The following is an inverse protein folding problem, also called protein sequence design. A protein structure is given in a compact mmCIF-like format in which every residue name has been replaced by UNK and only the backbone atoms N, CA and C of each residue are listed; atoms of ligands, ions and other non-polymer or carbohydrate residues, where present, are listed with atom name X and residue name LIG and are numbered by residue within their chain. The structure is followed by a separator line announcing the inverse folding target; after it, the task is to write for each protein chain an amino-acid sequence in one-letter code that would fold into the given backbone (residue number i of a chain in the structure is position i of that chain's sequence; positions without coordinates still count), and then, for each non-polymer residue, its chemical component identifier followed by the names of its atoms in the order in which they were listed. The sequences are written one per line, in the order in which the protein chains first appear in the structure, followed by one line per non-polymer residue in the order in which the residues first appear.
data_IF_436586106159
#
_entry.id   IF_436586106159
#
_cell.length_a   1.000
_cell.length_b   1.000
_cell.length_c   1.000
_cell.angle_alpha   90.00
_cell.angle_beta   90.00
_cell.angle_gamma   90.00
#
_symmetry.space_group_name_H-M   'P 1'
#
loop_
_entity.id
_entity.type
_entity.pdbx_description
1 polymer ?
#
# COMPACT_ATOMS: atom_id res chain seq x y z
N UNK A 1 11.46 -48.89 -26.28
CA UNK A 1 10.33 -48.85 -26.71
C UNK A 1 8.83 -48.90 -25.96
N UNK A 2 9.51 -50.14 -24.74
CA UNK A 2 8.05 -50.46 -23.83
C UNK A 2 8.15 -49.37 -22.58
N UNK A 3 9.62 -49.13 -21.93
CA UNK A 3 10.00 -48.46 -21.11
C UNK A 3 9.87 -46.86 -21.67
N UNK A 4 9.96 -46.42 -22.57
CA UNK A 4 9.40 -45.03 -22.98
C UNK A 4 8.05 -44.63 -23.12
N UNK A 5 7.36 -45.86 -23.32
CA UNK A 5 5.92 -45.67 -23.07
C UNK A 5 5.63 -45.54 -21.99
N UNK A 6 5.98 -46.30 -21.17
CA UNK A 6 5.73 -46.32 -19.56
C UNK A 6 5.99 -45.25 -18.42
N UNK A 7 7.32 -44.41 -19.27
CA UNK A 7 7.51 -43.05 -18.50
C UNK A 7 6.91 -42.03 -19.47
N UNK A 8 6.42 -41.87 -20.49
CA UNK A 8 5.71 -40.92 -21.08
C UNK A 8 4.30 -41.31 -20.61
N UNK A 9 3.40 -42.33 -20.33
CA UNK A 9 2.52 -42.22 -19.42
C UNK A 9 2.45 -41.49 -18.09
N UNK A 10 3.21 -42.53 -17.13
CA UNK A 10 3.46 -41.72 -16.05
C UNK A 10 3.79 -40.23 -16.41
N UNK A 11 4.65 -39.23 -17.13
CA UNK A 11 5.00 -38.40 -17.11
C UNK A 11 3.43 -37.38 -17.41
N UNK A 12 2.81 -38.03 -18.21
CA UNK A 12 1.11 -37.45 -18.45
C UNK A 12 0.23 -37.58 -16.87
N UNK A 13 0.18 -38.85 -16.92
CA UNK A 13 -0.66 -38.84 -15.39
C UNK A 13 -0.10 -37.74 -14.42
N UNK A 14 1.40 -37.89 -13.81
CA UNK A 14 1.89 -36.47 -12.86
C UNK A 14 1.39 -35.28 -13.78
N UNK A 15 1.79 -34.92 -15.00
CA UNK A 15 1.01 -32.97 -15.39
C UNK A 15 0.04 -32.84 -15.43
N UNK A 16 -1.09 -34.19 -15.41
CA UNK A 16 -2.73 -33.83 -15.36
C UNK A 16 -2.83 -33.70 -14.02
N UNK A 17 -2.35 -34.77 -13.23
CA UNK A 17 -1.93 -34.13 -11.46
C UNK A 17 -1.89 -32.99 -11.25
N UNK A 18 -0.98 -32.22 -11.45
CA UNK A 18 -0.71 -31.18 -11.21
C UNK A 18 -1.40 -29.79 -11.93
N UNK A 19 -1.57 -30.22 -13.04
CA UNK A 19 -2.82 -29.10 -13.77
C UNK A 19 -3.71 -29.29 -12.90
N UNK A 20 -4.31 -30.24 -12.28
CA UNK A 20 -5.74 -30.08 -11.47
C UNK A 20 -5.80 -29.92 -10.17
N UNK A 21 -4.57 -30.27 -9.62
CA UNK A 21 -4.18 -29.47 -8.21
C UNK A 21 -3.39 -28.23 -7.84
N UNK A 22 -3.09 -27.59 -8.62
CA UNK A 22 -1.99 -26.90 -8.84
C UNK A 22 -2.70 -25.26 -8.01
N UNK A 23 -3.58 -24.76 -7.71
CA UNK A 23 -3.88 -23.99 -6.82
C UNK A 23 -3.42 -24.36 -5.27
N UNK A 24 -3.77 -25.61 -4.56
CA UNK A 24 -3.11 -26.80 -3.45
C UNK A 24 -1.67 -26.37 -3.44
N UNK A 25 -1.47 -27.19 -4.40
CA UNK A 25 0.85 -26.86 -4.79
C UNK A 25 1.29 -25.48 -4.62
N UNK A 26 0.64 -24.36 -5.27
CA UNK A 26 1.12 -23.46 -4.88
C UNK A 26 0.51 -22.82 -3.34
N UNK A 27 -0.26 -23.04 -2.94
CA UNK A 27 -0.63 -22.73 -1.55
C UNK A 27 0.49 -23.16 -0.74
N UNK A 28 0.69 -24.51 -1.24
CA UNK A 28 1.53 -25.47 -0.19
C UNK A 28 3.46 -24.69 -0.15
N UNK A 29 3.75 -24.34 -1.57
CA UNK A 29 4.52 -23.41 -1.54
C UNK A 29 4.69 -22.10 -1.39
N UNK A 30 3.53 -21.46 -1.17
CA UNK A 30 2.94 -20.31 -0.19
C UNK A 30 3.67 -19.84 1.27
N UNK A 31 2.49 -21.39 2.18
CA UNK A 31 3.41 -22.07 3.44
C UNK A 31 4.66 -21.86 3.13
N UNK A 32 5.29 -22.53 2.91
CA UNK A 32 6.37 -23.19 2.64
C UNK A 32 7.73 -21.63 2.35
N UNK A 33 7.27 -20.34 1.61
CA UNK A 33 7.80 -19.53 1.72
C UNK A 33 7.67 -18.87 2.90
N UNK A 34 6.27 -18.30 3.56
CA UNK A 34 6.10 -18.05 4.58
C UNK A 34 7.30 -18.72 5.83
N UNK A 35 7.45 -20.01 5.53
CA UNK A 35 8.07 -20.33 6.90
C UNK A 35 9.63 -19.87 7.24
N UNK A 36 9.77 -19.33 5.83
CA UNK A 36 11.37 -19.11 5.11
C UNK A 36 11.51 -17.31 5.71
N UNK A 37 10.10 -17.04 5.17
CA UNK A 37 10.01 -15.75 5.93
C UNK A 37 10.30 -15.85 7.72
N UNK A 38 9.32 -16.36 8.34
CA UNK A 38 9.03 -16.53 9.69
C UNK A 38 11.02 -16.30 10.24
N UNK A 39 11.43 -17.78 9.79
CA UNK A 39 12.67 -18.25 10.12
C UNK A 39 13.86 -17.18 10.02
N UNK A 40 13.39 -16.58 8.52
CA UNK A 40 14.76 -15.10 8.52
C UNK A 40 14.51 -14.03 9.52
N UNK A 41 13.33 -14.16 10.05
CA UNK A 41 12.63 -12.58 10.77
C UNK A 41 12.80 -12.79 12.37
N UNK A 42 13.32 -14.29 12.65
CA UNK A 42 12.91 -14.95 14.09
C UNK A 42 14.42 -15.15 14.54
N UNK A 43 15.21 -15.02 13.31
CA UNK A 43 16.55 -15.62 14.04
C UNK A 43 17.78 -14.52 14.71
N UNK A 44 16.93 -13.42 15.71
CA UNK A 44 17.34 -13.02 16.09
C UNK A 44 17.13 -12.96 17.42
N UNK A 45 15.84 -13.49 17.94
CA UNK A 45 15.11 -13.83 19.13
C UNK A 45 15.93 -14.17 20.35
N UNK A 46 17.23 -14.93 20.29
CA UNK A 46 17.94 -15.32 21.18
C UNK A 46 18.56 -14.03 21.65
N UNK A 47 18.81 -12.70 20.90
CA UNK A 47 19.23 -11.89 21.68
C UNK A 47 18.50 -10.75 22.03
N UNK A 48 16.74 -10.84 22.20
CA UNK A 48 15.59 -9.93 22.35
C UNK A 48 15.59 -10.45 23.96
N UNK A 49 16.30 -11.03 24.59
CA UNK A 49 16.51 -11.07 26.40
C UNK A 49 17.38 -10.21 26.87
N UNK A 50 16.66 -9.77 27.93
CA UNK A 50 17.83 -8.58 29.11
C UNK A 50 18.64 -9.77 29.43
N UNK A 51 20.11 -9.85 29.24
CA UNK A 51 20.71 -10.31 29.99
C UNK A 51 20.66 -10.79 31.78
N UNK A 52 20.09 -9.39 32.40
CA UNK A 52 20.03 -9.55 33.77
C UNK A 52 18.87 -10.13 34.52
N UNK A 53 17.59 -9.71 33.35
CA UNK A 53 16.50 -9.78 33.73
C UNK A 53 15.50 -11.35 33.29
N UNK A 54 16.13 -11.72 32.12
CA UNK A 54 16.02 -13.04 31.28
C UNK A 54 14.57 -12.47 30.57
N UNK A 55 13.65 -11.10 30.75
CA UNK A 55 12.76 -10.83 30.22
C UNK A 55 12.77 -10.51 28.94
N UNK A 56 11.92 -10.29 28.10
CA UNK A 56 11.86 -9.56 26.71
C UNK A 56 11.84 -8.57 26.24
N UNK A 57 12.69 -8.23 25.48
CA UNK A 57 13.02 -6.92 25.22
C UNK A 57 13.04 -6.73 23.68
N UNK A 58 12.83 -5.11 23.54
CA UNK A 58 12.77 -5.24 21.87
C UNK A 58 14.24 -4.94 21.45
N UNK A 59 14.68 -4.54 19.58
CA UNK A 59 15.67 -3.94 19.20
C UNK A 59 15.72 -2.76 19.30
N UNK A 60 17.25 -2.63 18.85
CA UNK A 60 17.73 -1.31 19.02
C UNK A 60 17.02 -0.20 17.67
N UNK A 61 15.63 0.37 17.85
CA UNK A 61 15.13 0.75 17.54
C UNK A 61 14.50 1.92 18.54
N UNK A 62 14.19 3.18 18.49
CA UNK A 62 13.68 4.16 19.53
C UNK A 62 12.05 3.78 19.07
N UNK A 63 10.99 4.19 18.18
CA UNK A 63 9.96 4.35 18.12
C UNK A 63 8.97 2.85 18.74
N UNK A 64 9.53 1.79 18.28
CA UNK A 64 9.03 0.75 19.09
C UNK A 64 8.90 0.93 20.63
N UNK A 65 9.71 1.16 21.24
CA UNK A 65 9.50 1.27 22.69
C UNK A 65 8.46 1.86 23.36
N UNK A 66 8.19 3.30 22.24
CA UNK A 66 7.13 4.03 22.36
C UNK A 66 5.31 3.24 22.26
N UNK A 67 5.35 2.55 20.93
CA UNK A 67 4.35 1.46 20.63
C UNK A 67 4.06 0.75 21.67
N UNK A 68 5.07 0.07 22.32
CA UNK A 68 5.15 -1.00 23.58
C UNK A 68 4.40 -0.52 24.33
N UNK A 69 4.83 0.27 25.30
CA UNK A 69 4.49 1.22 26.39
C UNK A 69 2.78 1.87 26.21
N UNK A 70 2.77 2.27 25.10
CA UNK A 70 1.33 2.69 24.92
C UNK A 70 0.64 1.68 24.72
N UNK A 71 0.79 0.54 24.17
CA UNK A 71 -0.20 -0.95 23.92
C UNK A 71 -0.03 -1.32 25.20
N UNK A 72 0.88 -1.27 26.75
CA UNK A 72 0.78 -1.93 27.74
C UNK A 72 -0.24 -1.21 28.51
N UNK A 73 -0.10 -0.36 28.56
CA UNK A 73 -1.02 0.97 28.94
C UNK A 73 -2.72 0.66 28.37
N UNK A 74 -2.46 0.49 27.11
CA UNK A 74 -3.82 -0.14 27.07
C UNK A 74 -4.18 -1.11 27.17
N UNK A 75 -3.72 -2.32 27.47
CA UNK A 75 -3.66 -3.61 27.79
C UNK A 75 -4.33 -3.58 29.54
N UNK A 76 -3.60 -2.71 30.06
CA UNK A 76 -3.90 -2.61 31.50
C UNK A 76 -5.15 -1.22 32.12
N UNK A 77 -5.60 -0.58 30.93
CA UNK A 77 -6.35 0.12 31.00
C UNK A 77 -7.98 0.41 30.33
N UNK A 78 -7.57 -0.24 29.14
CA UNK A 78 -8.54 -0.52 28.15
C UNK A 78 -8.62 0.32 27.12
N UNK A 79 -7.90 1.22 27.54
CA UNK A 79 -7.70 2.51 26.35
C UNK A 79 -6.02 3.34 26.50
N UNK A 80 -5.96 4.20 25.41
CA UNK A 80 -5.01 5.19 25.84
C UNK A 80 -5.10 6.32 26.91
N UNK A 81 -4.10 6.59 27.40
CA UNK A 81 -4.41 8.00 27.87
C UNK A 81 -4.29 9.17 26.91
N UNK A 82 -4.79 10.09 27.77
CA UNK A 82 -5.40 11.48 26.60
C UNK A 82 -4.45 12.17 26.36
N UNK A 83 -3.48 12.37 27.38
CA UNK A 83 -1.67 13.47 27.61
C UNK A 83 -0.93 12.49 28.13
N UNK A 84 -0.01 11.98 27.20
CA UNK A 84 1.30 11.08 27.38
C UNK A 84 2.39 12.12 28.41
N UNK A 85 1.96 12.07 29.60
CA UNK A 85 3.50 13.21 30.27
C UNK A 85 5.12 12.55 30.18
N UNK A 86 5.15 11.17 30.05
CA UNK A 86 6.14 10.80 29.71
C UNK A 86 7.10 11.43 28.51
N UNK A 87 6.26 12.13 27.44
CA UNK A 87 6.73 12.79 26.02
C UNK A 87 6.54 14.03 26.77
N UNK A 88 7.16 14.90 26.00
CA UNK A 88 7.21 16.81 26.14
C UNK A 88 7.08 17.01 27.39
N UNK A 89 8.04 16.64 28.17
CA UNK A 89 7.87 16.77 29.58
C UNK A 89 8.68 18.37 30.13
N UNK A 90 7.60 19.60 30.76
CA UNK A 90 6.92 18.84 31.61
C UNK A 90 5.10 19.24 30.64
N UNK A 91 5.12 19.58 29.96
CA UNK A 91 4.09 19.87 29.15
C UNK A 91 3.09 18.66 28.77
N UNK A 92 3.35 17.62 28.43
CA UNK A 92 2.86 16.60 27.97
C UNK A 92 2.45 16.56 26.34
N UNK A 93 2.31 15.16 26.12
CA UNK A 93 1.81 15.32 24.64
C UNK A 93 0.34 14.22 23.93
N UNK A 94 -0.14 15.34 23.34
CA UNK A 94 -1.53 14.72 23.58
C UNK A 94 -1.53 13.44 22.53
N UNK A 95 -2.41 12.12 22.95
CA UNK A 95 -2.05 11.02 22.18
C UNK A 95 -2.78 11.19 20.82
N UNK A 96 -3.63 11.75 20.79
CA UNK A 96 -4.30 11.77 19.31
C UNK A 96 -3.73 12.75 18.53
N UNK A 97 -3.02 13.23 18.38
CA UNK A 97 -1.48 13.78 17.50
C UNK A 97 -1.13 12.56 16.77
N UNK A 98 -1.23 11.28 17.32
CA UNK A 98 -0.07 10.41 16.56
C UNK A 98 -1.44 9.53 15.45
N UNK A 99 -1.53 8.81 15.02
CA UNK A 99 -1.59 7.50 14.20
C UNK A 99 -2.36 6.46 15.44
N UNK A 100 -2.87 6.03 16.24
CA UNK A 100 -3.03 5.11 17.33
C UNK A 100 -3.94 4.10 16.94
N UNK A 101 -4.07 3.22 15.54
CA UNK A 101 -4.46 2.15 15.78
C UNK A 101 -3.22 0.98 15.65
N UNK A 102 -2.03 1.50 15.17
CA UNK A 102 -1.06 0.40 15.93
C UNK A 102 -0.50 -0.22 17.03
N UNK A 103 -0.82 1.24 18.06
CA UNK A 103 -0.58 0.27 19.52
C UNK A 103 -1.91 0.00 20.04
N UNK A 104 -3.00 -0.17 19.45
CA UNK A 104 -4.30 -0.58 20.05
C UNK A 104 -4.24 -2.48 19.44
N UNK A 105 -3.82 -2.18 17.53
CA UNK A 105 -3.39 -3.62 17.33
C UNK A 105 -1.97 -4.16 17.75
N UNK A 106 -1.17 -3.81 18.38
CA UNK A 106 -0.32 -4.11 19.10
C UNK A 106 -0.83 -5.04 20.45
N UNK A 107 -1.90 -4.25 21.36
CA UNK A 107 -2.80 -4.63 22.48
C UNK A 107 -3.64 -5.54 22.24
N UNK A 108 -4.46 -5.75 21.29
CA UNK A 108 -4.92 -6.68 20.51
C UNK A 108 -4.35 -8.05 19.92
N UNK A 109 -3.54 -7.52 19.97
CA UNK A 109 -2.72 -9.22 19.08
C UNK A 109 -2.19 -9.49 20.20
N UNK A 110 -1.90 -8.91 21.54
CA UNK A 110 -1.31 -9.88 22.84
C UNK A 110 -3.02 -10.37 23.22
N UNK A 111 -3.94 -9.58 23.34
CA UNK A 111 -5.03 -10.67 24.04
C UNK A 111 -5.31 -11.33 23.28
N UNK A 112 -5.91 -11.22 21.99
CA UNK A 112 -6.57 -12.60 20.99
C UNK A 112 -5.34 -13.46 20.04
N UNK A 113 -4.33 -13.00 19.91
CA UNK A 113 -3.28 -13.45 19.15
C UNK A 113 -2.10 -14.39 19.37
N UNK A 114 -1.83 -13.67 20.18
CA UNK A 114 -0.05 -13.78 20.98
C UNK A 114 -0.46 -15.02 21.98
N UNK A 115 -1.78 -15.28 22.46
CA UNK A 115 -1.78 -16.41 23.50
C UNK A 115 -1.59 -17.45 22.60
N UNK A 116 -1.88 -17.77 21.22
CA UNK A 116 -2.33 -19.26 20.74
C UNK A 116 -0.77 -18.98 19.87
N UNK A 117 0.67 -18.65 19.88
CA UNK A 117 2.10 -18.72 20.10
C UNK A 117 2.60 -18.62 21.27
N UNK A 118 1.55 -19.17 22.19
CA UNK A 118 2.45 -19.14 23.39
C UNK A 118 3.02 -17.73 23.97
N UNK A 119 2.94 -16.71 23.99
CA UNK A 119 3.66 -15.16 24.09
C UNK A 119 2.83 -14.93 25.70
N UNK A 120 4.15 -14.91 27.02
CA UNK A 120 3.73 -14.69 28.06
C UNK A 120 3.68 -12.82 28.73
N UNK A 121 3.55 -12.12 27.70
CA UNK A 121 3.60 -10.96 28.06
C UNK A 121 3.63 -9.84 27.01
N UNK A 122 2.65 -8.39 26.94
CA UNK A 122 3.14 -7.60 26.04
C UNK A 122 3.87 -7.29 25.21
N UNK A 123 5.00 -7.26 25.88
CA UNK A 123 6.68 -7.28 25.29
C UNK A 123 7.03 -8.27 24.74
N UNK A 124 6.83 -9.78 24.62
CA UNK A 124 6.56 -10.97 24.17
C UNK A 124 6.36 -10.80 22.54
N UNK A 125 4.51 -10.84 22.96
CA UNK A 125 3.91 -10.02 21.82
C UNK A 125 4.46 -9.09 20.80
N UNK A 126 4.56 -8.31 20.90
CA UNK A 126 5.52 -6.99 20.63
C UNK A 126 6.84 -7.38 19.62
N UNK A 127 7.14 -8.32 20.37
CA UNK A 127 8.49 -9.02 19.64
C UNK A 127 8.00 -10.00 18.08
N UNK A 128 6.70 -10.46 18.83
CA UNK A 128 6.40 -11.76 17.10
C UNK A 128 5.49 -10.93 16.77
N UNK A 129 4.76 -9.35 16.95
CA UNK A 129 4.02 -8.76 16.22
C UNK A 129 4.32 -8.49 14.81
N UNK A 130 5.37 -7.88 14.27
CA UNK A 130 6.28 -7.87 13.34
C UNK A 130 6.16 -8.87 12.38
N UNK A 131 6.53 -9.83 12.53
CA UNK A 131 6.28 -11.49 11.81
C UNK A 131 5.54 -11.86 11.20
N UNK A 132 4.00 -11.58 12.47
CA UNK A 132 2.69 -12.06 12.28
C UNK A 132 2.46 -11.35 11.50
N UNK A 133 2.42 -9.91 11.16
CA UNK A 133 2.14 -8.75 10.19
C UNK A 133 2.75 -9.43 9.32
N UNK A 134 4.23 -9.54 8.80
CA UNK A 134 4.62 -10.18 8.01
C UNK A 134 4.52 -11.11 6.82
N UNK A 135 3.68 -12.00 7.85
CA UNK A 135 3.23 -13.17 7.32
C UNK A 135 1.57 -13.30 6.62
N UNK A 136 0.72 -12.16 7.02
CA UNK A 136 -0.25 -12.11 6.71
C UNK A 136 0.20 -10.81 4.86
N UNK A 137 1.48 -10.33 5.16
CA UNK A 137 1.78 -9.07 4.02
C UNK A 137 2.21 -10.27 2.82
N UNK A 138 2.51 -11.44 3.05
CA UNK A 138 3.45 -12.10 1.77
C UNK A 138 1.88 -12.73 1.50
N UNK A 139 0.76 -13.09 2.57
CA UNK A 139 -0.19 -13.76 1.88
C UNK A 139 -1.28 -12.27 0.94
N UNK A 140 -1.13 -11.54 1.60
CA UNK A 140 -2.07 -10.42 0.81
C UNK A 140 -1.06 -9.86 -1.15
N UNK A 141 0.33 -10.39 -0.82
CA UNK A 141 0.80 -9.73 -1.86
C UNK A 141 0.88 -10.92 -2.98
N UNK A 142 0.96 -12.03 -2.64
CA UNK A 142 0.57 -13.37 -3.31
C UNK A 142 -0.63 -13.02 -4.02
N UNK A 143 -1.48 -12.75 -3.54
CA UNK A 143 -3.22 -12.25 -3.71
C UNK A 143 -3.04 -11.51 -5.01
N UNK A 144 -2.39 -10.41 -4.69
CA UNK A 144 -1.97 -8.87 -5.63
C UNK A 144 -1.63 -9.82 -6.69
N UNK A 145 -0.69 -10.10 -6.72
CA UNK A 145 0.63 -10.65 -7.50
C UNK A 145 -0.34 -11.50 -8.56
N UNK A 146 -0.89 -12.81 -7.75
CA UNK A 146 -1.90 -13.51 -8.75
C UNK A 146 -3.05 -12.62 -9.88
N UNK A 147 -3.65 -12.30 -9.33
CA UNK A 147 -4.55 -11.26 -9.57
C UNK A 147 -4.63 -10.23 -10.24
N UNK A 148 -3.34 -9.21 -10.58
CA UNK A 148 -2.88 -8.72 -11.83
C UNK A 148 -2.58 -9.82 -12.56
N UNK A 149 -2.22 -10.90 -12.61
CA UNK A 149 -1.53 -11.53 -13.91
C UNK A 149 -2.52 -12.69 -14.35
N UNK A 150 -3.44 -12.91 -13.61
CA UNK A 150 -4.34 -14.15 -13.80
C UNK A 150 -5.53 -14.16 -15.01
N UNK A 151 -5.69 -12.81 -15.38
CA UNK A 151 -6.29 -12.83 -17.18
C UNK A 151 -5.44 -12.61 -18.43
N UNK A 152 -4.24 -12.26 -18.38
CA UNK A 152 -3.32 -12.30 -19.05
C UNK A 152 -2.77 -13.56 -19.44
N UNK A 153 -1.73 -14.10 -18.69
CA UNK A 153 -1.51 -15.32 -18.76
C UNK A 153 -1.56 -16.62 -18.31
N UNK A 154 -3.25 -16.40 -17.46
CA UNK A 154 -3.78 -17.61 -17.46
C UNK A 154 -3.18 -18.03 -15.81
N UNK A 155 -4.00 -19.23 -14.95
CA UNK A 155 -3.86 -19.21 -13.77
C UNK A 155 -2.69 -19.94 -12.98
N UNK A 156 -2.34 -20.90 -14.34
CA UNK A 156 -0.57 -21.75 -13.65
C UNK A 156 0.46 -20.26 -13.56
N UNK A 157 0.57 -19.84 -14.68
CA UNK A 157 1.76 -19.15 -14.97
C UNK A 157 1.29 -17.65 -13.91
N UNK A 158 0.35 -17.14 -13.86
CA UNK A 158 -0.17 -16.28 -12.48
C UNK A 158 0.47 -16.99 -11.16
N UNK A 159 0.33 -17.84 -10.85
CA UNK A 159 0.62 -18.50 -9.65
C UNK A 159 2.28 -18.73 -9.29
N UNK A 160 2.78 -18.82 -10.55
CA UNK A 160 4.54 -19.32 -10.66
C UNK A 160 4.90 -17.88 -10.59
N UNK A 161 4.31 -16.72 -10.89
CA UNK A 161 5.20 -15.91 -10.98
C UNK A 161 4.20 -15.24 -9.65
N UNK A 162 3.58 -15.31 -9.06
CA UNK A 162 3.31 -14.77 -7.68
C UNK A 162 3.92 -15.24 -6.71
N UNK A 163 4.13 -16.88 -6.32
CA UNK A 163 5.54 -17.37 -5.75
C UNK A 163 6.73 -16.59 -5.68
N UNK A 164 7.26 -16.77 -7.07
CA UNK A 164 8.82 -16.31 -7.03
C UNK A 164 8.55 -14.62 -6.51
N UNK A 165 7.62 -13.79 -6.68
CA UNK A 165 7.35 -12.53 -6.32
C UNK A 165 7.55 -12.95 -4.87
N UNK A 166 7.01 -13.09 -4.36
CA UNK A 166 6.94 -13.68 -2.81
C UNK A 166 7.56 -13.86 -2.76
N UNK A 167 8.62 -14.93 -2.81
CA UNK A 167 9.83 -14.99 -2.59
C UNK A 167 11.10 -14.31 -2.39
N UNK A 168 11.08 -12.85 -3.79
CA UNK A 168 12.03 -12.28 -3.69
C UNK A 168 11.52 -10.96 -2.50
N UNK A 169 10.77 -11.06 -2.41
CA UNK A 169 9.38 -10.05 -1.39
C UNK A 169 10.23 -10.47 0.04
N UNK A 170 10.27 -11.62 0.13
CA UNK A 170 11.04 -12.02 1.89
C UNK A 170 12.65 -11.62 1.90
N UNK A 171 13.27 -11.75 0.84
CA UNK A 171 14.19 -11.60 0.79
C UNK A 171 14.86 -10.23 0.80
N UNK A 172 13.86 -9.05 0.88
CA UNK A 172 14.66 -8.05 -0.07
C UNK A 172 15.10 -7.20 1.71
N UNK A 173 16.26 -6.26 1.08
CA UNK A 173 16.84 -6.21 2.10
C UNK A 173 16.27 -4.93 3.11
N UNK A 174 15.82 -3.97 2.52
CA UNK A 174 15.62 -2.99 3.15
C UNK A 174 13.74 -3.25 3.77
N UNK A 175 13.40 -4.68 3.68
CA UNK A 175 12.12 -5.11 4.64
C UNK A 175 12.43 -5.68 5.64
N UNK A 176 13.51 -5.82 5.89
CA UNK A 176 13.92 -6.91 6.64
C UNK A 176 14.17 -6.20 8.14
N UNK A 177 14.58 -5.04 8.33
CA UNK A 177 14.89 -4.61 9.44
C UNK A 177 13.55 -3.57 10.04
N UNK A 178 12.67 -3.10 8.70
CA UNK A 178 11.51 -3.10 9.64
C UNK A 178 10.23 -3.93 9.79
N UNK A 179 10.50 -5.35 9.82
CA UNK A 179 9.94 -6.32 9.96
C UNK A 179 10.73 -7.93 10.84
N UNK A 180 11.55 -7.70 11.26
CA UNK A 180 12.04 -8.10 12.26
C UNK A 180 11.83 -8.42 13.16
N UNK A 181 11.76 -9.71 13.95
CA UNK A 181 11.21 -9.86 15.35
C UNK A 181 11.82 -8.88 16.29
N UNK A 182 11.21 -8.26 17.13
CA UNK A 182 11.70 -6.92 18.39
C UNK A 182 11.63 -5.78 17.41
N UNK A 183 11.09 -5.90 15.96
CA UNK A 183 11.21 -4.05 15.58
C UNK A 183 9.75 -3.91 15.00
N UNK A 184 8.60 -3.72 16.08
CA UNK A 184 7.23 -3.58 16.00
C UNK A 184 6.95 -2.15 15.30
N UNK A 185 7.60 -2.02 14.04
CA UNK A 185 7.38 -0.41 13.74
C UNK A 185 6.12 -0.53 12.92
N UNK A 186 5.50 0.76 12.43
CA UNK A 186 4.08 1.16 11.95
C UNK A 186 4.43 0.00 10.14
N UNK A 187 5.15 0.45 9.60
CA UNK A 187 5.35 -0.23 8.12
C UNK A 187 4.92 -2.06 8.49
N UNK A 188 5.48 -2.65 9.32
CA UNK A 188 5.24 -3.71 9.30
C UNK A 188 3.71 -4.24 9.81
N UNK A 189 3.02 -3.52 9.50
CA UNK A 189 1.46 -3.89 9.83
C UNK A 189 0.65 -3.03 8.33
N UNK A 190 1.49 -2.01 8.04
CA UNK A 190 1.01 -1.13 7.31
C UNK A 190 0.97 -1.88 5.55
N UNK A 191 2.12 -2.53 5.70
CA UNK A 191 1.94 -3.32 3.91
C UNK A 191 1.31 -4.51 4.16
N UNK A 192 0.59 -5.30 4.99
CA UNK A 192 -0.41 -5.58 5.08
C UNK A 192 -2.29 -4.59 4.69
N UNK A 193 -1.97 -3.81 4.59
CA UNK A 193 -3.28 -2.86 5.05
C UNK A 193 -3.02 -2.23 3.21
N UNK A 194 -2.00 -2.30 2.65
CA UNK A 194 -1.78 -1.66 1.39
C UNK A 194 -2.00 -2.88 0.30
N UNK A 195 -1.35 -4.03 0.74
CA UNK A 195 -1.19 -4.92 -0.37
C UNK A 195 -2.93 -5.61 -0.49
N UNK A 196 -3.56 -5.71 0.37
CA UNK A 196 -5.07 -6.02 0.77
C UNK A 196 -5.65 -4.91 -0.25
N UNK A 197 -5.63 -3.62 0.01
CA UNK A 197 -6.23 -2.84 -0.23
C UNK A 197 -5.92 -2.84 -1.92
N UNK A 198 -5.08 -2.81 -2.34
CA UNK A 198 -4.95 -2.79 -4.22
C UNK A 198 -5.64 -4.31 -4.44
N UNK A 199 -5.43 -5.61 -3.70
CA UNK A 199 -5.50 -6.69 -4.00
C UNK A 199 -7.67 -6.31 -3.98
N UNK A 200 -8.06 -5.72 -3.44
CA UNK A 200 -9.67 -6.13 -3.07
C UNK A 200 -9.79 -4.47 -3.94
N UNK A 201 -9.21 -3.84 -4.56
CA UNK A 201 -9.32 -2.90 -6.00
C UNK A 201 -9.43 -3.38 -6.61
N UNK A 202 -8.29 -3.85 -7.58
CA UNK A 202 -8.24 -4.80 -8.42
C UNK A 202 -9.40 -5.93 -8.35
N UNK A 203 -10.10 -6.77 -7.39
CA UNK A 203 -10.89 -7.59 -7.52
C UNK A 203 -12.15 -7.15 -7.93
N UNK A 204 -12.66 -5.71 -7.46
CA UNK A 204 -13.32 -4.96 -7.47
C UNK A 204 -13.56 -4.35 -9.15
N UNK A 205 -12.54 -4.13 -9.83
CA UNK A 205 -12.37 -3.50 -11.08
C UNK A 205 -12.57 -4.60 -12.06
N UNK A 206 -12.47 -5.94 -11.95
CA UNK A 206 -11.88 -6.91 -12.61
C UNK A 206 -13.34 -7.25 -12.42
N UNK A 207 -14.08 -7.14 -11.88
CA UNK A 207 -15.73 -8.08 -11.56
C UNK A 207 -16.81 -7.48 -12.20
N UNK A 208 -17.60 -8.28 -12.96
CA UNK A 208 -18.82 -7.88 -13.44
C UNK A 208 -20.26 -8.12 -12.90
N UNK A 209 -19.95 -8.57 -11.34
CA UNK A 209 -21.47 -8.37 -10.55
C UNK A 209 -21.34 -7.26 -9.73
N UNK A 210 -22.15 -6.37 -9.86
CA UNK A 210 -22.48 -5.33 -8.69
C UNK A 210 -22.16 -5.31 -7.65
N UNK A 211 -22.70 -6.54 -6.83
CA UNK A 211 -22.55 -6.73 -5.46
C UNK A 211 -20.80 -7.24 -5.02
N UNK A 212 -20.47 -7.99 -5.69
CA UNK A 212 -18.64 -8.31 -5.68
C UNK A 212 -18.03 -7.27 -6.19
N UNK A 213 -18.63 -6.13 -6.90
CA UNK A 213 -18.07 -4.89 -7.55
C UNK A 213 -18.11 -3.61 -6.18
N UNK A 214 -18.99 -3.61 -5.07
CA UNK A 214 -19.49 -2.56 -4.35
C UNK A 214 -18.69 -3.26 -3.00
N UNK A 215 -18.93 -4.53 -2.66
CA UNK A 215 -18.45 -5.59 -1.39
C UNK A 215 -16.88 -5.22 -1.52
N UNK A 216 -16.01 -5.56 -2.92
CA UNK A 216 -15.04 -5.39 -2.43
C UNK A 216 -14.42 -3.69 -3.08
N UNK A 217 -14.74 -3.07 -3.09
CA UNK A 217 -14.76 -1.15 -2.91
C UNK A 217 -14.95 -0.61 -1.82
N UNK A 218 -15.32 -1.33 -0.88
CA UNK A 218 -15.97 -0.85 0.55
C UNK A 218 -14.95 -1.83 1.07
N UNK A 219 -14.50 -2.80 0.90
CA UNK A 219 -13.46 -3.39 1.77
C UNK A 219 -11.88 -3.18 1.86
N UNK A 220 -11.46 -2.73 0.23
CA UNK A 220 -10.48 -1.69 -0.28
C UNK A 220 -10.15 -0.20 0.49
N UNK A 221 -11.27 0.16 0.83
CA UNK A 221 -11.64 1.61 1.18
C UNK A 221 -11.18 1.20 2.42
N UNK A 222 -11.38 0.18 3.54
CA UNK A 222 -11.70 0.12 4.58
C UNK A 222 -9.86 -0.24 4.95
N UNK A 223 -9.51 -1.32 4.34
CA UNK A 223 -8.16 -1.55 4.30
C UNK A 223 -7.08 -0.08 3.58
N UNK A 224 -7.42 0.79 3.30
CA UNK A 224 -6.90 2.17 2.70
C UNK A 224 -7.08 2.87 4.10
N UNK A 225 -8.17 3.06 4.61
CA UNK A 225 -8.39 3.85 6.00
C UNK A 225 -7.23 3.00 7.63
N UNK A 226 -7.50 2.20 7.19
CA UNK A 226 -6.56 0.95 8.45
C UNK A 226 -5.24 1.73 8.39
N UNK A 227 -4.63 1.08 6.89
CA UNK A 227 -3.05 1.72 6.87
C UNK A 227 -3.07 3.12 6.95
N UNK A 228 -4.15 3.71 6.57
CA UNK A 228 -4.17 5.66 6.96
C UNK A 228 -3.83 5.59 9.03
N UNK A 229 -4.93 4.74 9.00
CA UNK A 229 -4.84 5.09 10.73
C UNK A 229 -2.90 4.49 11.56
N UNK A 230 -2.93 3.57 10.86
CA UNK A 230 -1.32 2.75 11.16
C UNK A 230 -0.26 3.76 10.71
N UNK A 231 -0.29 4.65 9.91
CA UNK A 231 1.03 4.96 8.91
C UNK A 231 0.68 6.05 7.81
N UNK A 232 1.84 7.18 7.80
CA UNK A 232 1.49 7.91 7.11
C UNK A 232 1.34 7.63 5.73
N UNK A 233 2.45 6.82 5.21
CA UNK A 233 2.39 6.56 4.06
C UNK A 233 0.94 6.19 3.13
N UNK A 234 -0.02 6.14 3.61
CA UNK A 234 -0.84 5.47 2.94
C UNK A 234 -1.35 6.25 1.57
N UNK A 235 -0.82 7.64 1.62
CA UNK A 235 -1.09 8.35 0.35
C UNK A 235 -0.39 7.34 -0.91
N UNK A 236 0.46 6.60 -0.56
CA UNK A 236 0.93 5.67 -1.89
C UNK A 236 0.11 5.17 -2.64
N UNK A 237 -1.18 4.68 -1.71
CA UNK A 237 -2.35 4.02 -2.24
C UNK A 237 -2.61 4.95 -3.16
N UNK A 238 -3.54 6.27 -2.66
CA UNK A 238 -4.16 7.25 -3.86
C UNK A 238 -3.30 7.57 -4.91
N UNK A 239 -1.93 7.66 -4.86
CA UNK A 239 -1.14 8.74 -5.67
C UNK A 239 -0.90 6.85 -6.87
N UNK A 240 -0.97 6.20 -6.11
CA UNK A 240 -1.20 4.72 -7.38
C UNK A 240 -2.44 4.53 -8.39
N UNK A 241 -3.55 4.53 -7.31
CA UNK A 241 -4.71 5.00 -8.35
C UNK A 241 -5.29 5.64 -9.15
N UNK A 242 -4.40 6.96 -8.35
CA UNK A 242 -4.88 8.53 -9.46
C UNK A 242 -4.26 8.56 -10.40
N UNK A 243 -3.21 7.94 -10.83
CA UNK A 243 -2.34 7.85 -11.83
C UNK A 243 -3.05 6.78 -12.72
N UNK A 244 -3.35 5.78 -11.75
CA UNK A 244 -3.73 4.58 -12.79
C UNK A 244 -5.44 4.62 -13.76
N UNK A 245 -6.06 5.79 -13.01
CA UNK A 245 -7.45 6.14 -12.85
C UNK A 245 -7.29 7.27 -14.44
N UNK A 246 -6.36 8.17 -13.88
CA UNK A 246 -6.18 9.04 -14.59
C UNK A 246 -5.73 9.01 -16.46
N UNK A 247 -4.97 8.29 -16.62
CA UNK A 247 -4.77 7.41 -17.72
C UNK A 247 -5.41 6.24 -18.26
N UNK A 248 -6.32 5.83 -17.25
CA UNK A 248 -7.53 4.97 -18.21
C UNK A 248 -8.48 5.69 -18.04
N UNK A 249 -8.86 7.23 -17.38
CA UNK A 249 -9.84 7.91 -18.15
C UNK A 249 -9.35 8.92 -19.23
N UNK A 250 -7.69 9.30 -19.54
CA UNK A 250 -7.22 9.61 -21.10
C UNK A 250 -7.44 9.02 -22.09
N UNK A 251 -7.46 7.50 -21.77
CA UNK A 251 -8.30 6.64 -22.75
C UNK A 251 -9.58 6.19 -23.40
N UNK A 252 -10.42 7.42 -22.53
CA UNK A 252 -11.50 7.29 -22.49
C UNK A 252 -12.25 5.68 -22.22
N UNK A 253 -11.87 4.80 -21.27
CA UNK A 253 -11.85 3.40 -20.91
C UNK A 253 -12.81 3.84 -19.50
N UNK A 254 -13.18 4.71 -19.13
CA UNK A 254 -13.90 4.84 -17.72
C UNK A 254 -15.32 4.54 -17.76
N UNK A 255 -16.13 3.60 -17.75
CA UNK A 255 -17.46 3.32 -17.60
C UNK A 255 -18.18 4.02 -16.33
N UNK A 256 -19.36 4.25 -15.98
CA UNK A 256 -20.26 4.09 -14.52
C UNK A 256 -20.06 3.73 -13.43
N UNK A 257 -19.66 2.60 -13.74
CA UNK A 257 -19.42 0.95 -12.61
C UNK A 257 -18.14 1.03 -12.24
N UNK A 258 -16.90 1.95 -13.10
CA UNK A 258 -15.75 1.78 -12.72
C UNK A 258 -15.36 3.24 -11.97
N UNK A 259 -16.06 4.47 -12.22
CA UNK A 259 -17.02 5.33 -11.89
C UNK A 259 -17.21 5.41 -10.21
N UNK A 260 -18.77 4.54 -10.05
CA UNK A 260 -18.96 4.59 -8.67
C UNK A 260 -18.05 3.46 -8.12
N UNK A 261 -17.47 2.55 -8.66
CA UNK A 261 -16.38 1.59 -7.68
C UNK A 261 -15.29 2.84 -6.97
N UNK A 262 -14.53 3.60 -7.98
CA UNK A 262 -14.13 4.50 -6.93
C UNK A 262 -14.91 5.32 -6.15
N UNK A 263 -15.21 5.98 -6.79
CA UNK A 263 -16.52 7.05 -5.23
C UNK A 263 -16.49 6.32 -3.98
N UNK A 264 -16.99 4.95 -4.36
CA UNK A 264 -17.71 4.14 -3.16
C UNK A 264 -15.94 3.80 -2.45
N UNK A 265 -15.37 3.54 -2.74
CA UNK A 265 -14.10 3.47 -2.54
C UNK A 265 -13.42 4.68 -1.58
N UNK A 266 -13.52 5.78 -1.82
CA UNK A 266 -12.90 6.96 -1.67
C UNK A 266 -14.08 7.38 -0.38
N UNK A 267 -15.38 7.09 -0.77
CA UNK A 267 -16.75 8.01 0.22
C UNK A 267 -16.10 6.91 1.96
N UNK A 268 -15.55 5.42 1.45
CA UNK A 268 -15.83 4.21 2.61
C UNK A 268 -13.69 5.12 3.52
N UNK A 269 -13.27 4.39 2.66
CA UNK A 269 -11.84 5.27 3.24
C UNK A 269 -11.85 6.63 4.19
N UNK A 270 -12.53 7.46 4.02
CA UNK A 270 -13.11 8.98 4.57
C UNK A 270 -13.83 8.69 5.14
N UNK A 271 -15.33 7.80 5.60
CA UNK A 271 -15.88 7.71 6.32
C UNK A 271 -15.08 6.22 7.90
N UNK A 272 -14.26 5.83 7.56
CA UNK A 272 -13.11 5.07 8.23
C UNK A 272 -11.76 5.81 8.69
N UNK A 273 -11.59 7.02 8.48
CA UNK A 273 -10.97 7.69 8.83
C UNK A 273 -10.49 9.34 9.36
N UNK A 274 -11.90 9.48 9.55
CA UNK A 274 -12.31 11.16 9.93
C UNK A 274 -12.43 11.04 10.96
N UNK A 275 -13.48 9.81 11.67
CA UNK A 275 -13.56 9.53 13.08
C UNK A 275 -13.00 9.27 13.80
N UNK A 276 -11.72 8.72 13.82
CA UNK A 276 -10.59 7.58 14.06
C UNK A 276 -8.85 8.72 14.27
N UNK A 277 -9.03 9.93 13.63
CA UNK A 277 -8.11 10.82 13.85
C UNK A 277 -8.49 12.20 14.02
N UNK A 278 -7.81 13.13 14.22
CA UNK A 278 -8.15 14.56 14.44
C UNK A 278 -7.57 15.37 12.95
N UNK A 279 -6.27 14.30 12.77
CA UNK A 279 -5.62 14.35 11.22
C UNK A 279 -5.90 14.77 10.01
N UNK A 280 -7.58 13.88 10.23
CA UNK A 280 -8.31 13.71 8.47
C UNK A 280 -9.26 14.71 9.14
N UNK A 281 -9.52 15.54 8.22
CA UNK A 281 -10.70 15.96 8.54
C UNK A 281 -11.78 16.28 6.95
N UNK A 282 -12.20 16.20 6.27
CA UNK A 282 -13.06 16.13 4.97
C UNK A 282 -11.93 17.71 4.02
N UNK A 283 -12.23 18.79 4.81
CA UNK A 283 -11.02 19.76 4.50
C UNK A 283 -9.92 19.08 4.13
N UNK A 284 -8.93 18.85 4.73
CA UNK A 284 -7.64 18.29 4.74
C UNK A 284 -7.64 16.97 3.87
N UNK A 285 -8.48 15.81 3.81
CA UNK A 285 -8.36 15.57 2.49
C UNK A 285 -8.77 15.29 1.39
N UNK A 286 -9.81 16.24 1.34
CA UNK A 286 -10.34 16.78 -0.19
C UNK A 286 -9.25 18.35 -0.77
N UNK A 287 -7.95 18.80 0.12
CA UNK A 287 -7.13 19.77 -0.42
C UNK A 287 -6.06 19.37 -0.63
N UNK A 288 -5.73 17.81 -0.10
CA UNK A 288 -4.18 17.31 -0.09
C UNK A 288 -3.66 16.88 -1.49
N UNK A 289 -2.59 16.73 -1.41
CA UNK A 289 -1.64 16.33 -2.85
C UNK A 289 -2.04 14.88 -3.46
N UNK A 290 -2.41 14.12 -2.29
CA UNK A 290 -2.50 12.24 -2.48
C UNK A 290 -4.52 12.31 -2.68
N UNK A 291 -5.10 12.24 -1.81
CA UNK A 291 -6.49 12.02 -1.66
C UNK A 291 -7.46 13.05 -2.64
N UNK A 292 -7.31 14.32 -2.28
CA UNK A 292 -7.52 15.58 -2.80
C UNK A 292 -7.48 15.37 -4.67
N UNK A 293 -6.03 15.01 -5.03
CA UNK A 293 -5.91 14.85 -6.23
C UNK A 293 -6.93 13.64 -6.84
N UNK A 294 -7.11 12.32 -6.05
CA UNK A 294 -7.75 11.78 -6.54
C UNK A 294 -9.50 11.94 -6.47
N UNK A 295 -9.84 13.17 -6.09
CA UNK A 295 -11.12 13.45 -5.75
C UNK A 295 -11.48 14.48 -6.92
N UNK A 296 -10.03 14.75 -7.28
CA UNK A 296 -10.40 15.52 -8.61
C UNK A 296 -10.37 15.27 -9.96
N UNK A 297 -9.52 13.92 -9.72
CA UNK A 297 -9.59 12.83 -11.27
C UNK A 297 -11.01 12.48 -11.25
N UNK A 298 -11.76 12.23 -10.06
CA UNK A 298 -13.07 11.41 -10.43
C UNK A 298 -14.02 12.86 -10.43
N UNK A 299 -13.62 14.17 -10.23
CA UNK A 299 -14.36 15.25 -10.78
C UNK A 299 -14.29 15.17 -12.26
N UNK A 300 -13.29 14.98 -12.87
CA UNK A 300 -12.63 14.98 -14.10
C UNK A 300 -13.84 14.02 -15.09
N UNK A 301 -13.56 12.83 -14.61
CA UNK A 301 -14.95 11.91 -14.40
C UNK A 301 -15.86 11.85 -14.84
N UNK A 302 -16.27 12.27 -13.86
CA UNK A 302 -18.16 12.96 -13.35
C UNK A 302 -18.53 13.87 -14.88
N UNK A 303 -17.97 14.78 -15.26
CA UNK A 303 -17.71 15.82 -15.89
C UNK A 303 -18.11 15.11 -17.40
N UNK A 304 -17.36 14.28 -17.44
CA UNK A 304 -17.62 13.54 -18.72
C UNK A 304 -18.52 12.05 -18.89
N UNK A 305 -18.69 12.04 -17.94
CA UNK A 305 -19.60 11.02 -17.69
C UNK A 305 -21.15 11.43 -17.82
N UNK A 306 -21.28 12.71 -17.47
CA UNK A 306 -22.36 13.57 -17.51
C UNK A 306 -22.63 14.45 -18.90
N UNK A 307 -21.49 14.39 -19.57
CA UNK A 307 -21.67 14.68 -20.65
C UNK A 307 -21.61 16.21 -20.70
N UNK A 308 -21.46 17.21 -19.72
CA UNK A 308 -20.61 18.91 -19.74
C UNK A 308 -19.72 19.08 -20.64
N UNK A 309 -18.50 18.35 -20.83
CA UNK A 309 -17.72 18.83 -21.85
C UNK A 309 -18.11 18.41 -23.45
N UNK A 310 -19.12 17.48 -23.50
CA UNK A 310 -19.65 17.65 -25.25
C UNK A 310 -21.06 18.44 -25.05
N UNK A 311 -21.64 19.34 -24.32
CA UNK A 311 -22.26 20.42 -24.54
C UNK A 311 -21.41 21.70 -24.55
N UNK A 312 -19.73 21.39 -23.77
CA UNK A 312 -19.42 23.00 -23.76
C UNK A 312 -18.63 23.25 -25.14
N UNK A 313 -18.00 21.54 -25.92
CA UNK A 313 -17.69 21.44 -26.90
C UNK A 313 -18.48 21.96 -28.24
N UNK A 314 -19.95 21.52 -28.11
CA UNK A 314 -20.26 22.34 -29.29
C UNK A 314 -21.37 23.51 -28.96
N UNK A 315 -20.85 24.38 -27.94
CA UNK A 315 -21.27 25.94 -28.17
C UNK A 315 -19.65 26.54 -28.39
N UNK A 316 -19.12 25.81 -28.05
CA UNK A 316 -17.54 26.45 -28.62
C UNK A 316 -16.88 26.09 -29.43
N UNK A 317 -17.03 26.66 -31.14
CA UNK A 317 -16.71 26.14 -32.00
C UNK A 317 -14.86 25.99 -32.25
N UNK A 318 -13.92 26.57 -31.53
CA UNK A 318 -12.97 26.67 -31.49
C UNK A 318 -12.34 25.26 -30.58
N UNK A 319 -13.19 24.94 -30.09
CA UNK A 319 -13.26 23.46 -29.27
C UNK A 319 -13.02 22.23 -30.10
N UNK A 320 -13.26 22.25 -31.34
CA UNK A 320 -14.17 21.11 -32.24
C UNK A 320 -13.19 20.24 -32.07
N UNK A 321 -12.04 20.32 -31.96
CA UNK A 321 -10.29 19.40 -32.53
C UNK A 321 -10.05 18.89 -30.94
N UNK A 322 -10.40 20.02 -30.10
CA UNK A 322 -10.21 19.36 -28.92
C UNK A 322 -10.86 18.38 -28.14
N UNK A 323 -9.98 17.04 -27.71
CA UNK A 323 -10.29 15.77 -26.74
C UNK A 323 -11.09 15.86 -25.93
N UNK A 324 -12.56 15.31 -25.73
CA UNK A 324 -13.34 15.40 -24.37
C UNK A 324 -12.49 15.74 -23.22
N UNK A 325 -11.38 14.75 -22.84
CA UNK A 325 -10.99 14.12 -21.31
C UNK A 325 -9.99 15.76 -21.50
N UNK A 326 -9.70 16.32 -22.41
CA UNK A 326 -9.01 18.11 -21.78
C UNK A 326 -10.01 19.02 -21.48
N UNK A 327 -11.17 18.73 -22.25
CA UNK A 327 -11.94 19.97 -21.85
C UNK A 327 -12.69 19.38 -20.48
N UNK A 328 -12.73 18.01 -20.28
CA UNK A 328 -13.20 17.78 -18.55
C UNK A 328 -12.39 17.88 -17.45
N UNK A 329 -11.05 18.03 -18.05
CA UNK A 329 -9.57 18.32 -17.16
C UNK A 329 -9.75 20.13 -17.07
N UNK A 330 -10.11 20.58 -17.89
CA UNK A 330 -10.25 22.46 -17.84
C UNK A 330 -11.64 22.92 -17.00
N UNK A 331 -12.47 22.14 -17.42
CA UNK A 331 -14.13 22.40 -16.75
C UNK A 331 -13.84 21.78 -15.28
N UNK A 332 -12.86 20.83 -14.93
CA UNK A 332 -12.70 20.41 -13.78
C UNK A 332 -11.88 21.07 -12.95
N UNK A 333 -10.72 21.65 -13.21
CA UNK A 333 -9.80 22.97 -12.71
C UNK A 333 -10.31 23.62 -11.96
N UNK A 334 -11.33 24.21 -13.33
CA UNK A 334 -11.76 25.43 -12.69
C UNK A 334 -13.08 25.18 -11.15
N UNK A 335 -13.79 24.41 -11.44
CA UNK A 335 -14.79 23.89 -10.49
C UNK A 335 -14.34 23.23 -9.00
N UNK A 336 -12.88 22.85 -9.38
CA UNK A 336 -11.95 22.32 -7.77
C UNK A 336 -11.45 23.42 -7.07
N UNK A 337 -11.33 24.72 -8.33
CA UNK A 337 -10.83 26.04 -7.97
C UNK A 337 -11.34 26.74 -6.90
N UNK A 338 -12.71 26.80 -7.39
CA UNK A 338 -13.75 27.35 -6.78
C UNK A 338 -14.65 26.56 -5.90
N UNK A 339 -14.53 25.32 -5.59
CA UNK A 339 -14.23 24.44 -4.33
C UNK A 339 -13.74 24.66 -3.07
N UNK A 340 -11.78 24.73 -3.69
CA UNK A 340 -11.41 24.73 -2.75
C UNK A 340 -11.38 26.05 -2.01
N UNK A 341 -11.53 27.08 -2.74
CA UNK A 341 -11.41 28.62 -2.22
C UNK A 341 -12.71 28.50 -1.49
N UNK A 342 -13.44 27.85 -1.63
CA UNK A 342 -14.47 27.56 -0.62
C UNK A 342 -14.21 26.96 0.88
N UNK A 343 -13.87 26.11 0.34
CA UNK A 343 -13.33 24.79 2.00
C UNK A 343 -12.69 25.26 2.60
N UNK A 344 -11.20 26.21 1.48
CA UNK A 344 -10.54 26.52 2.75
C UNK A 344 -9.90 27.69 2.68
N UNK A 345 -10.54 28.71 1.42
CA UNK A 345 -10.07 30.22 1.41
C UNK A 345 -9.79 30.58 0.19
N UNK A 346 -9.51 31.45 0.29
CA UNK A 346 -8.57 32.30 -0.99
C UNK A 346 -7.28 32.00 -1.11
N UNK A 347 -6.34 31.94 0.37
CA UNK A 347 -5.11 31.68 0.57
C UNK A 347 -4.46 30.26 -0.22
N UNK A 348 -5.69 28.91 -0.14
CA UNK A 348 -5.43 27.94 -0.17
C UNK A 348 -4.52 27.22 -1.60
N UNK A 349 -4.86 28.38 -2.32
CA UNK A 349 -3.85 28.37 -3.84
C UNK A 349 -2.73 28.48 -3.75
N UNK A 350 -2.35 29.59 -2.86
CA UNK A 350 -0.69 30.13 -2.91
C UNK A 350 0.10 29.07 -1.40
N UNK A 351 -1.09 28.52 -0.90
CA UNK A 351 -0.37 27.78 0.61
C UNK A 351 0.17 26.10 -0.23
N UNK A 352 -1.04 26.04 -1.30
CA UNK A 352 -0.38 24.34 -1.96
C UNK A 352 0.43 24.47 -2.59
N UNK A 353 0.50 25.80 -3.83
CA UNK A 353 1.58 25.95 -4.73
C UNK A 353 2.78 26.16 -3.96
N UNK A 354 2.79 26.73 -3.09
CA UNK A 354 4.46 26.80 -1.89
C UNK A 354 4.35 25.59 -1.42
N UNK A 355 3.71 24.61 -0.79
CA UNK A 355 3.70 23.78 -0.42
C UNK A 355 4.20 22.74 -1.37
N UNK A 356 3.98 22.95 -2.75
CA UNK A 356 4.48 21.90 -3.59
C UNK A 356 5.73 22.11 -4.14
N UNK A 357 5.68 23.95 -4.02
CA UNK A 357 7.06 24.16 -4.40
C UNK A 357 8.65 23.73 -3.64
N UNK A 358 8.42 24.33 -2.30
CA UNK A 358 9.13 23.88 -1.30
C UNK A 358 9.46 22.89 -1.35
N UNK A 359 8.40 21.70 -1.49
CA UNK A 359 8.75 20.15 -0.62
C UNK A 359 9.61 19.36 -2.36
N UNK A 360 9.59 20.05 -3.77
CA UNK A 360 10.59 19.69 -4.77
C UNK A 360 11.56 20.45 -4.53
N UNK A 361 11.88 21.43 -4.23
CA UNK A 361 12.71 22.31 -4.81
C UNK A 361 13.60 22.27 -3.09
N UNK A 362 13.06 22.21 -1.88
CA UNK A 362 13.57 22.43 -0.81
C UNK A 362 13.20 21.75 0.48
N UNK A 363 13.31 20.09 0.43
CA UNK A 363 12.58 19.37 0.86
C UNK A 363 12.94 19.10 2.02
N UNK A 364 14.06 19.78 2.51
CA UNK A 364 14.68 19.62 4.03
C UNK A 364 14.52 21.17 4.90
N UNK A 365 13.60 21.63 4.65
CA UNK A 365 13.40 23.64 5.36
C UNK A 365 13.82 23.61 6.74
N UNK A 366 13.36 21.91 7.72
CA UNK A 366 13.53 22.44 8.78
C UNK A 366 14.70 21.37 9.53
N UNK A 367 15.67 21.74 10.62
CA UNK A 367 16.40 20.85 11.08
C UNK A 367 15.69 19.62 11.56
N UNK A 368 14.43 19.51 12.29
CA UNK A 368 13.77 18.24 12.44
C UNK A 368 13.59 17.78 11.39
N UNK A 369 13.33 17.84 10.08
CA UNK A 369 12.82 17.27 9.04
C UNK A 369 14.15 16.90 8.74
N UNK A 370 15.43 17.04 8.62
CA UNK A 370 16.33 17.02 8.34
C UNK A 370 16.89 15.25 9.33
N UNK A 371 16.55 15.69 10.44
CA UNK A 371 16.78 14.18 10.83
C UNK A 371 15.94 12.66 10.97
N UNK A 372 15.01 12.81 9.98
CA UNK A 372 14.17 12.08 9.44
C UNK A 372 14.84 10.87 8.31
N UNK A 373 14.99 10.06 8.93
CA UNK A 373 15.56 9.11 7.41
C UNK A 373 14.81 9.40 5.62
N UNK A 374 13.80 8.82 6.25
CA UNK A 374 12.73 8.93 4.99
C UNK A 374 12.94 10.41 4.13
N UNK A 375 13.45 11.35 5.10
CA UNK A 375 13.41 12.78 4.05
C UNK A 375 14.73 13.23 3.86
N UNK A 376 15.80 12.24 3.37
CA UNK A 376 17.34 12.48 3.01
C UNK A 376 17.00 11.65 1.77
N UNK A 377 17.78 12.56 0.94
CA UNK A 377 17.87 12.19 -0.57
C UNK A 377 18.79 10.81 -0.21
N UNK A 378 18.78 10.00 -0.50
CA UNK A 378 20.10 8.42 -0.34
C UNK A 378 20.72 8.67 -1.73
N UNK A 379 22.19 8.06 -0.79
CA UNK A 379 23.13 7.98 -1.84
C UNK A 379 22.91 7.26 -2.94
N UNK A 380 23.08 6.86 -3.56
CA UNK A 380 23.32 5.96 -4.84
C UNK A 380 23.89 4.64 -4.55
N UNK A 381 24.36 4.44 -3.76
CA UNK A 381 24.98 3.16 -3.40
C UNK A 381 23.90 2.71 -2.09
N UNK A 382 23.98 3.32 -1.19
CA UNK A 382 22.32 3.48 -0.46
C UNK A 382 20.97 2.68 -1.14
N UNK A 383 20.52 3.18 -2.15
CA UNK A 383 19.36 3.06 -3.13
C UNK A 383 19.66 2.17 -3.60
N UNK A 384 20.94 1.60 -4.22
CA UNK A 384 21.15 0.42 -5.09
C UNK A 384 21.14 -1.05 -4.01
N UNK A 385 21.87 -0.34 -3.10
CA UNK A 385 21.73 -1.81 -1.91
C UNK A 385 20.05 -2.49 -1.72
N UNK A 386 19.02 -1.42 -1.53
CA UNK A 386 18.11 -2.30 -1.06
C UNK A 386 17.45 -3.15 -1.68
N UNK A 387 17.47 -2.83 -2.83
CA UNK A 387 17.31 -3.96 -4.18
C UNK A 387 17.50 -5.29 -4.57
N UNK A 388 18.84 -5.53 -3.45
CA UNK A 388 19.77 -6.83 -3.01
C UNK A 388 21.12 -6.51 -3.14
N UNK A 389 21.48 -7.60 -3.00
CA UNK A 389 23.36 -7.55 -2.74
C UNK A 389 23.73 -6.83 -4.02
N UNK A 390 24.94 -6.36 -3.75
CA UNK A 390 26.11 -6.08 -4.96
C UNK A 390 27.18 -7.37 -4.92
N UNK A 391 27.14 -7.48 -6.67
CA UNK A 391 28.20 -8.52 -6.99
C UNK A 391 28.87 -8.17 -7.35
N UNK A 392 30.42 -8.54 -6.79
CA UNK A 392 31.29 -7.87 -7.59
C UNK A 392 31.57 -6.80 -8.01
N UNK A 393 30.77 -5.72 -6.15
CA UNK A 393 30.79 -4.19 -7.67
C UNK A 393 29.61 -3.31 -8.15
N UNK A 394 28.81 -4.62 -8.59
CA UNK A 394 27.56 -4.38 -9.35
C UNK A 394 26.20 -4.43 -8.91
N UNK A 395 25.21 -3.85 -8.64
CA UNK A 395 24.10 -3.72 -7.84
C UNK A 395 22.50 -4.64 -9.34
N UNK A 396 23.07 -5.68 -9.76
CA UNK A 396 22.68 -6.43 -10.21
C UNK A 396 21.11 -6.77 -10.36
N UNK A 397 20.58 -6.41 -9.28
CA UNK A 397 19.08 -6.33 -8.64
C UNK A 397 18.41 -4.76 -9.60
N UNK A 398 19.41 -3.83 -8.91
CA UNK A 398 18.90 -2.78 -8.76
C UNK A 398 18.49 -2.58 -10.61
N UNK A 399 19.66 -3.16 -11.23
CA UNK A 399 19.40 -2.66 -12.67
C UNK A 399 18.26 -3.60 -13.97
N UNK A 400 18.00 -4.53 -13.14
CA UNK A 400 17.30 -6.03 -13.52
C UNK A 400 16.04 -5.49 -12.96
N UNK A 401 15.60 -4.35 -12.11
CA UNK A 401 14.35 -3.49 -11.81
C UNK A 401 14.27 -2.49 -12.95
N UNK A 402 15.28 -1.81 -13.39
CA UNK A 402 15.07 -0.67 -14.16
C UNK A 402 14.68 -1.50 -15.67
N UNK A 403 15.48 -2.06 -15.87
CA UNK A 403 15.47 -2.80 -16.99
C UNK A 403 14.22 -3.03 -17.77
N UNK A 404 13.64 -4.28 -16.27
CA UNK A 404 12.21 -4.90 -16.31
C UNK A 404 11.06 -4.01 -16.35
N UNK A 405 10.84 -3.08 -15.50
CA UNK A 405 10.36 -1.58 -15.93
C UNK A 405 10.44 -1.15 -16.82
N UNK A 406 10.89 -1.10 -17.62
CA UNK A 406 11.27 -0.30 -18.91
C UNK A 406 10.70 -1.12 -20.18
N UNK A 407 11.04 -2.12 -19.96
CA UNK A 407 10.72 -2.97 -20.87
C UNK A 407 9.04 -3.34 -20.72
N UNK A 408 8.34 -3.45 -19.65
CA UNK A 408 7.43 -3.55 -19.73
C UNK A 408 6.67 -2.41 -19.48
N UNK A 409 6.94 -0.85 -19.45
CA UNK A 409 6.46 -0.08 -19.69
C UNK A 409 6.38 0.24 -21.77
N UNK A 410 7.54 -0.06 -22.46
CA UNK A 410 7.74 -0.17 -23.78
C UNK A 410 6.68 -0.99 -24.30
N UNK A 411 6.43 -2.26 -23.81
CA UNK A 411 5.42 -3.26 -24.23
C UNK A 411 4.25 -2.39 -23.96
N UNK A 412 3.62 -1.59 -23.24
CA UNK A 412 2.46 -1.01 -22.42
C UNK A 412 2.42 -0.24 -24.19
N UNK A 413 3.24 0.66 -23.80
CA UNK A 413 3.34 1.89 -24.75
C UNK A 413 3.30 1.50 -26.36
N UNK A 414 3.83 0.27 -26.79
CA UNK A 414 3.52 -0.38 -27.96
C UNK A 414 1.84 -0.54 -28.44
N UNK A 415 1.33 -1.27 -27.10
CA UNK A 415 0.10 -1.81 -27.40
C UNK A 415 -0.64 -0.41 -27.52
N UNK A 416 -0.44 0.82 -26.77
CA UNK A 416 -1.40 2.04 -26.92
C UNK A 416 -1.53 2.60 -28.55
N UNK A 417 0.28 2.14 -29.26
CA UNK A 417 0.48 3.10 -30.25
C UNK A 417 -0.66 2.34 -31.39
N UNK A 418 -0.96 1.09 -31.46
CA UNK A 418 -1.20 -0.12 -32.28
C UNK A 418 -2.63 0.21 -31.86
N UNK A 419 -3.50 0.57 -30.76
CA UNK A 419 -4.70 0.91 -30.59
C UNK A 419 -4.95 2.32 -31.53
N UNK A 420 -4.21 3.33 -30.50
CA UNK A 420 -3.99 4.72 -31.99
C UNK A 420 -3.92 4.67 -33.18
N UNK A 421 -3.48 3.72 -33.93
CA UNK A 421 -3.12 3.45 -35.25
C UNK A 421 -4.70 2.66 -36.35
N UNK A 422 -5.20 1.68 -34.90
CA UNK A 422 -6.47 0.89 -35.71
C UNK A 422 -7.61 2.24 -35.58
#
# INVERSE_FOLDING_TARGET
MEEEKIINERKRKIISFLKRKYNWISYIFLTFIIFIAVMIRTKNLSGLKDITTGNWTLGPDLDPFLFLRWAKYIVENGSLMVVDTMRYVPLGFETNRELLLHPYMMAWFHQFIGPLFGTVSVTHSAVLYPVFFFALTLIAFFLLTRKLFVDSLGKIKSNIIALIASFFFTVLPILIPRTIAGIPEKESAAFFFMFMAFYLFISAWKSKNMYEIYFFAILSGLFTAGMALVWGGYGYIYLILSSTIFFIFLLGQIDKSKFFLSLVWLITSFIFMIPFSPRYTLSNLLTSVTSGVFALILLFVAINLIGIDKKIKLKIRKLENVPLPVISIIVGIFFSLIIGIFLAGPKFIFENLSNIYFNLVEPAQSRLIQTVAENKQPYFREWANNFGPIIKGIPIFFYLFFVSSGYFFWNMIKSFLFLFLL
#
